data_IF_207793702770
#
_entry.id   IF_207793702770
#
_cell.length_a   1.000
_cell.length_b   1.000
_cell.length_c   1.000
_cell.angle_alpha   90.00
_cell.angle_beta   90.00
_cell.angle_gamma   90.00
#
_symmetry.space_group_name_H-M   'P 1'
#
loop_
_entity.id
_entity.type
_entity.pdbx_description
1 polymer ?
#
# COMPACT_ATOMS: atom_id res chain seq x y z
N UNK A 1 3.42 17.26 32.18
CA UNK A 1 2.62 16.46 32.02
C UNK A 1 2.12 14.71 32.80
N UNK A 2 3.40 14.46 33.48
CA UNK A 2 3.80 13.12 33.94
C UNK A 2 2.65 13.02 35.24
N UNK A 3 1.80 13.79 35.51
CA UNK A 3 0.49 13.51 36.76
C UNK A 3 -0.47 12.94 35.88
N UNK A 4 -0.91 13.09 34.39
CA UNK A 4 -2.55 13.03 34.38
C UNK A 4 -2.05 11.51 33.25
N UNK A 5 -0.94 11.27 32.76
CA UNK A 5 -0.32 10.21 32.27
C UNK A 5 -0.34 8.81 33.42
N UNK A 6 0.29 9.34 34.78
CA UNK A 6 0.22 8.39 35.88
C UNK A 6 -1.17 8.27 36.51
N UNK A 7 -1.73 8.42 36.20
CA UNK A 7 -3.51 8.19 36.61
C UNK A 7 -3.83 7.15 36.00
N UNK A 8 -4.27 5.97 36.29
CA UNK A 8 -4.99 5.22 36.05
C UNK A 8 -6.44 4.94 35.40
N UNK A 9 -7.04 6.12 36.89
CA UNK A 9 -8.56 6.36 36.47
C UNK A 9 -8.57 7.36 35.18
N UNK A 10 -7.87 8.38 35.03
CA UNK A 10 -7.80 9.34 34.22
C UNK A 10 -7.95 8.91 32.43
N UNK A 11 -6.60 7.63 32.66
CA UNK A 11 -6.30 6.69 31.67
C UNK A 11 -7.70 6.15 31.11
N UNK A 12 -8.19 5.98 32.07
CA UNK A 12 -9.29 4.71 31.48
C UNK A 12 -10.35 5.07 31.23
N UNK A 13 -11.18 6.81 31.67
CA UNK A 13 -12.41 7.54 31.59
C UNK A 13 -11.90 8.17 30.03
N UNK A 14 -10.44 8.08 29.68
CA UNK A 14 -9.98 8.59 28.18
C UNK A 14 -10.10 8.02 27.26
N UNK A 15 -9.74 6.64 27.76
CA UNK A 15 -9.31 5.23 26.56
C UNK A 15 -10.30 4.73 26.42
N UNK A 16 -11.51 4.41 27.77
CA UNK A 16 -12.25 3.32 27.69
C UNK A 16 -13.22 3.63 26.69
N UNK A 17 -14.19 4.81 26.22
CA UNK A 17 -14.89 5.04 25.18
C UNK A 17 -14.48 4.43 23.78
N UNK A 18 -13.21 5.18 23.08
CA UNK A 18 -12.95 4.88 22.35
C UNK A 18 -12.52 3.22 22.04
N UNK A 19 -11.85 3.01 23.07
CA UNK A 19 -11.72 0.95 23.21
C UNK A 19 -13.15 0.39 22.94
N UNK A 20 -13.91 0.92 23.60
CA UNK A 20 -15.47 -0.14 23.79
C UNK A 20 -15.90 0.15 22.11
N UNK A 21 -16.11 1.20 21.66
CA UNK A 21 -16.56 1.68 20.53
C UNK A 21 -15.89 0.67 19.12
N UNK A 22 -14.42 0.52 19.71
CA UNK A 22 -13.44 -0.17 18.75
C UNK A 22 -13.66 -1.86 19.32
N UNK A 23 -14.04 -1.93 20.61
CA UNK A 23 -14.11 -3.51 20.62
C UNK A 23 -15.43 -4.28 20.39
N UNK A 24 -16.78 -3.37 20.68
CA UNK A 24 -17.99 -3.51 19.61
C UNK A 24 -17.83 -3.88 18.05
N UNK A 25 -16.83 -3.05 17.43
CA UNK A 25 -17.57 -2.67 15.96
C UNK A 25 -16.46 -3.84 15.16
N UNK A 26 -15.27 -3.57 16.10
CA UNK A 26 -13.61 -4.29 15.45
C UNK A 26 -13.48 -5.73 16.27
N UNK A 27 -13.59 -5.87 17.14
CA UNK A 27 -13.09 -7.31 17.83
C UNK A 27 -14.20 -7.98 18.19
N UNK A 28 -15.38 -7.88 18.08
CA UNK A 28 -16.63 -8.62 18.32
C UNK A 28 -16.74 -9.16 17.01
N UNK A 29 -16.89 -8.65 16.05
CA UNK A 29 -17.04 -8.77 14.28
C UNK A 29 -16.13 -10.18 13.69
N UNK A 30 -14.42 -9.95 14.24
CA UNK A 30 -13.53 -10.54 13.97
C UNK A 30 -13.65 -12.39 15.07
N UNK A 31 -13.93 -12.18 16.39
CA UNK A 31 -14.31 -12.90 16.83
C UNK A 31 -15.56 -13.87 16.30
N UNK A 32 -16.59 -13.07 16.13
CA UNK A 32 -17.30 -14.02 15.76
C UNK A 32 -17.34 -14.73 14.18
N UNK A 33 -16.20 -13.93 13.17
CA UNK A 33 -16.29 -14.63 12.13
C UNK A 33 -15.13 -15.87 12.17
N UNK A 34 -14.32 -15.69 13.22
CA UNK A 34 -13.15 -16.83 13.62
C UNK A 34 -14.15 -17.86 13.97
N UNK A 35 -15.07 -17.72 15.15
CA UNK A 35 -16.08 -18.93 15.08
C UNK A 35 -17.00 -19.68 13.94
N UNK A 36 -17.86 -18.65 13.27
CA UNK A 36 -18.63 -19.00 11.78
C UNK A 36 -17.17 -19.60 10.75
N UNK A 37 -15.64 -19.41 11.01
CA UNK A 37 -15.26 -19.89 10.08
C UNK A 37 -14.73 -21.48 9.89
N UNK A 38 -15.13 -21.55 11.60
CA UNK A 38 -15.39 -23.53 11.74
C UNK A 38 -16.04 -24.06 11.60
N UNK A 39 -17.49 -23.28 10.93
CA UNK A 39 -18.77 -23.59 10.86
C UNK A 39 -19.18 -23.81 9.22
N UNK A 40 -19.69 -24.67 8.57
CA UNK A 40 -20.48 -24.98 7.50
C UNK A 40 -21.49 -24.15 7.40
N UNK A 41 -21.76 -23.01 6.99
CA UNK A 41 -22.99 -22.19 7.24
C UNK A 41 -23.66 -22.22 5.28
N UNK A 42 -24.73 -22.76 5.37
CA UNK A 42 -26.04 -22.34 4.68
C UNK A 42 -27.10 -21.41 4.31
N UNK A 43 -27.30 -20.71 3.74
CA UNK A 43 -28.30 -19.15 4.67
C UNK A 43 -29.45 -20.27 4.67
N UNK A 44 -29.70 -21.38 4.05
CA UNK A 44 -30.88 -21.90 4.47
C UNK A 44 -31.25 -23.38 5.46
N UNK A 45 -29.83 -23.79 5.92
CA UNK A 45 -29.73 -25.05 6.56
C UNK A 45 -28.58 -24.47 7.98
N UNK A 46 -29.00 -25.20 8.87
CA UNK A 46 -28.89 -25.64 10.65
C UNK A 46 -26.72 -25.06 10.34
N UNK A 47 -26.08 -24.45 10.98
CA UNK A 47 -25.00 -24.41 10.85
C UNK A 47 -23.93 -25.55 11.10
N UNK A 48 -23.11 -26.40 10.61
CA UNK A 48 -22.49 -27.71 10.91
C UNK A 48 -21.37 -27.20 11.52
N UNK A 49 -20.60 -28.03 12.57
CA UNK A 49 -19.50 -27.64 12.89
C UNK A 49 -18.26 -28.17 11.63
N UNK A 50 -17.42 -28.41 10.98
CA UNK A 50 -16.38 -28.64 10.53
C UNK A 50 -15.10 -28.18 10.60
N UNK A 51 -15.10 -28.02 11.86
CA UNK A 51 -13.62 -28.17 12.34
C UNK A 51 -12.92 -27.31 11.14
N UNK A 52 -11.39 -27.62 10.80
CA UNK A 52 -10.48 -26.81 9.71
C UNK A 52 -10.64 -27.07 8.22
N UNK A 53 -11.73 -28.07 8.39
CA UNK A 53 -12.03 -27.92 6.96
C UNK A 53 -12.17 -26.99 5.62
N UNK A 54 -12.87 -25.94 6.10
CA UNK A 54 -12.89 -24.85 5.20
C UNK A 54 -11.68 -24.19 4.93
N UNK A 55 -10.22 -24.14 6.07
CA UNK A 55 -9.10 -24.25 5.45
C UNK A 55 -8.72 -24.86 4.63
N UNK A 56 -8.65 -26.02 4.63
CA UNK A 56 -8.24 -27.00 3.46
C UNK A 56 -8.49 -26.87 2.61
N UNK A 57 -9.98 -26.94 2.11
CA UNK A 57 -10.80 -26.58 0.93
C UNK A 57 -9.55 -25.30 0.40
N UNK A 58 -9.85 -24.17 1.34
CA UNK A 58 -9.39 -23.09 0.85
C UNK A 58 -7.97 -22.87 0.47
N UNK A 59 -7.35 -23.38 1.23
CA UNK A 59 -5.67 -23.60 0.57
C UNK A 59 -5.74 -24.45 -0.80
N UNK A 60 -6.81 -25.24 -0.93
CA UNK A 60 -6.28 -26.14 -2.33
C UNK A 60 -7.06 -25.07 -3.20
N UNK A 61 -7.99 -24.44 -3.07
CA UNK A 61 -8.43 -23.59 -4.26
C UNK A 61 -7.54 -22.77 -4.75
N UNK A 62 -7.36 -22.77 -6.10
CA UNK A 62 -6.02 -22.40 -6.98
C UNK A 62 -6.60 -20.95 -7.60
N UNK A 63 -7.48 -20.56 -7.37
CA UNK A 63 -8.20 -19.23 -7.08
C UNK A 63 -7.52 -18.36 -5.90
N UNK A 64 -7.69 -18.98 -5.04
CA UNK A 64 -7.32 -18.22 -3.71
C UNK A 64 -5.67 -18.33 -3.65
N UNK A 65 -5.29 -19.57 -4.10
CA UNK A 65 -3.70 -19.71 -4.15
C UNK A 65 -2.86 -18.75 -5.05
N UNK A 66 -3.65 -18.41 -6.22
CA UNK A 66 -3.57 -17.37 -7.36
C UNK A 66 -2.98 -16.27 -6.72
N UNK A 67 -4.84 -15.68 -6.19
CA UNK A 67 -4.68 -14.70 -5.74
C UNK A 67 -3.31 -14.20 -4.54
N UNK A 68 -3.28 -15.09 -3.27
CA UNK A 68 -2.64 -14.70 -2.55
C UNK A 68 -1.04 -15.00 -2.82
N UNK A 69 -0.74 -15.61 -4.06
CA UNK A 69 1.33 -15.55 -4.55
C UNK A 69 1.15 -14.00 -5.27
N UNK A 70 -0.44 -13.53 -5.97
CA UNK A 70 0.01 -12.25 -6.77
C UNK A 70 -0.18 -10.95 -5.65
N UNK A 71 -0.90 -10.95 -4.57
CA UNK A 71 -0.41 -10.15 -3.25
C UNK A 71 0.60 -10.56 -2.54
N UNK A 72 1.65 -11.54 -2.46
CA UNK A 72 2.60 -11.24 -1.97
C UNK A 72 3.87 -10.82 -2.77
N UNK A 73 3.41 -11.08 -4.34
CA UNK A 73 4.45 -10.34 -5.83
C UNK A 73 4.20 -9.02 -5.36
N UNK A 74 2.72 -8.46 -5.24
CA UNK A 74 2.52 -7.33 -5.26
C UNK A 74 2.98 -6.65 -4.18
N UNK A 75 3.03 -7.00 -2.83
CA UNK A 75 3.55 -6.63 -1.23
C UNK A 75 5.07 -6.25 -1.59
N UNK A 76 5.84 -7.36 -2.11
CA UNK A 76 7.49 -7.25 -2.09
C UNK A 76 7.88 -6.54 -3.71
N UNK A 77 7.40 -6.47 -4.43
CA UNK A 77 7.41 -5.53 -5.86
C UNK A 77 7.31 -3.79 -5.52
N UNK A 78 5.92 -4.09 -4.75
CA UNK A 78 5.94 -2.54 -4.30
C UNK A 78 7.03 -1.91 -3.17
N UNK A 79 7.47 -2.79 -2.15
CA UNK A 79 8.65 -2.36 -1.36
C UNK A 79 9.92 -2.51 -1.84
N UNK A 80 10.39 -3.15 -2.72
CA UNK A 80 11.18 -2.71 -3.42
C UNK A 80 11.97 -1.72 -4.41
N UNK A 81 10.22 -1.46 -5.20
CA UNK A 81 9.96 -0.92 -6.23
C UNK A 81 10.34 1.08 -5.57
N UNK A 82 8.52 1.06 -4.52
CA UNK A 82 8.62 2.43 -4.10
C UNK A 82 9.43 3.24 -2.72
N UNK A 83 9.81 2.27 -2.08
CA UNK A 83 10.37 2.56 -0.76
C UNK A 83 12.08 3.20 -1.14
N UNK A 84 12.69 2.15 -2.15
CA UNK A 84 14.05 3.11 -2.28
C UNK A 84 14.17 4.27 -3.13
N UNK A 85 13.01 4.63 -3.94
CA UNK A 85 12.32 5.47 -4.90
C UNK A 85 12.43 6.51 -3.92
N UNK A 86 11.21 6.61 -2.70
CA UNK A 86 10.80 7.48 -1.83
C UNK A 86 12.07 7.99 -0.80
N UNK A 87 12.85 7.16 -0.86
CA UNK A 87 14.20 7.33 0.26
C UNK A 87 15.36 8.30 -0.92
N UNK A 88 15.70 7.60 -1.82
CA UNK A 88 15.92 8.79 -3.04
C UNK A 88 15.59 10.22 -3.19
N UNK A 89 15.01 10.38 -3.65
CA UNK A 89 13.85 11.39 -4.14
C UNK A 89 13.74 12.27 -2.50
N UNK A 90 13.89 11.56 -1.30
CA UNK A 90 13.85 12.13 0.04
C UNK A 90 14.87 12.79 0.59
N UNK A 91 16.30 12.01 0.08
CA UNK A 91 17.47 12.70 0.35
C UNK A 91 17.95 13.45 -0.35
N UNK A 92 17.56 13.79 -1.39
CA UNK A 92 17.80 14.97 -2.32
C UNK A 92 17.44 16.11 -1.70
N UNK A 93 15.47 15.77 -1.63
CA UNK A 93 14.67 16.80 -1.17
C UNK A 93 14.78 17.45 0.36
N UNK A 94 15.24 16.46 1.19
CA UNK A 94 15.90 16.89 2.47
C UNK A 94 16.74 18.07 2.81
N UNK A 95 17.95 18.06 1.67
CA UNK A 95 19.22 18.68 1.54
C UNK A 95 18.79 20.81 0.93
N UNK A 96 17.47 20.70 1.19
CA UNK A 96 16.96 22.24 1.00
C UNK A 96 17.21 22.77 0.04
N UNK A 97 17.52 22.16 -1.32
CA UNK A 97 17.59 22.26 -2.97
C UNK A 97 16.37 23.34 -3.13
N UNK A 98 16.85 24.31 -3.65
CA UNK A 98 15.73 25.76 -4.12
C UNK A 98 14.71 24.19 -5.43
N UNK A 99 13.38 24.79 -4.60
CA UNK A 99 12.14 24.44 -5.58
C UNK A 99 11.71 22.88 -4.42
N UNK A 100 12.58 22.47 -3.84
CA UNK A 100 12.33 21.30 -3.01
C UNK A 100 10.57 21.64 -2.38
N UNK A 101 10.06 22.32 -1.98
CA UNK A 101 8.76 22.48 -1.66
C UNK A 101 7.90 22.25 -2.95
N UNK A 102 8.19 23.00 -3.86
CA UNK A 102 7.44 22.70 -5.30
C UNK A 102 7.43 20.80 -5.78
N UNK A 103 8.47 20.36 -6.22
CA UNK A 103 8.71 19.40 -5.79
C UNK A 103 8.14 18.14 -4.97
N UNK A 104 8.31 18.20 -3.66
CA UNK A 104 7.86 17.55 -2.61
C UNK A 104 6.03 17.59 -3.09
N UNK A 105 5.55 18.72 -3.29
CA UNK A 105 4.03 18.73 -3.97
C UNK A 105 4.05 18.19 -4.85
N UNK A 106 4.53 18.32 -6.22
CA UNK A 106 3.95 17.54 -7.10
C UNK A 106 4.17 16.09 -7.27
N UNK A 107 4.93 15.53 -6.34
CA UNK A 107 4.81 13.84 -5.84
C UNK A 107 4.24 13.38 -5.05
N UNK A 108 4.05 14.96 -4.18
CA UNK A 108 2.62 13.82 -3.50
C UNK A 108 1.15 14.19 -3.58
N UNK A 109 0.95 14.96 -4.93
CA UNK A 109 -0.16 14.93 -5.74
C UNK A 109 -0.96 13.67 -6.04
N UNK A 110 0.21 12.95 -6.85
CA UNK A 110 -0.87 11.52 -7.19
C UNK A 110 -1.42 10.60 -6.13
N UNK A 111 -0.68 10.97 -4.96
CA UNK A 111 -1.67 10.30 -3.78
C UNK A 111 -2.91 10.57 -3.22
N UNK A 112 -3.42 11.88 -3.46
CA UNK A 112 -3.73 12.33 -3.03
C UNK A 112 -5.63 12.53 -3.96
N UNK A 113 -5.15 11.90 -5.10
CA UNK A 113 -6.26 11.46 -6.03
C UNK A 113 -7.11 10.31 -6.30
N UNK A 114 -8.09 10.26 -6.16
CA UNK A 114 -9.09 9.02 -5.76
C UNK A 114 -8.83 8.02 -6.91
N UNK A 115 -8.98 6.30 -6.24
CA UNK A 115 -8.56 5.05 -7.36
C UNK A 115 -8.89 5.00 -7.88
N UNK A 116 -10.54 5.86 -8.15
CA UNK A 116 -10.94 5.56 -9.39
C UNK A 116 -10.46 6.22 -10.42
N UNK A 117 -10.47 7.25 -10.21
CA UNK A 117 -9.85 8.55 -11.14
C UNK A 117 -8.52 7.50 -11.89
N UNK A 118 -7.47 7.58 -10.81
CA UNK A 118 -5.84 6.84 -10.87
C UNK A 118 -5.93 5.42 -11.67
N UNK A 119 -7.43 4.40 -11.53
CA UNK A 119 -7.47 3.07 -12.57
C UNK A 119 -7.95 4.00 -13.85
N UNK A 120 -8.80 4.81 -14.23
CA UNK A 120 -9.38 4.75 -15.72
C UNK A 120 -8.41 5.73 -15.86
N UNK A 121 -7.22 7.00 -15.45
CA UNK A 121 -6.50 6.77 -15.57
C UNK A 121 -5.26 6.55 -16.76
N UNK A 122 -4.78 5.42 -15.99
CA UNK A 122 -3.65 4.25 -16.21
C UNK A 122 -4.60 3.14 -17.13
N UNK A 123 -5.56 3.38 -17.66
CA UNK A 123 -6.29 2.26 -18.27
C UNK A 123 -6.32 2.78 -19.63
N UNK A 124 -6.27 4.63 -20.21
CA UNK A 124 -5.85 5.36 -21.38
C UNK A 124 -4.97 4.92 -21.51
N UNK A 125 -3.73 5.22 -20.21
CA UNK A 125 -2.09 5.27 -20.91
C UNK A 125 -1.47 4.13 -20.89
N UNK A 126 -2.24 2.82 -20.72
CA UNK A 126 -2.24 1.19 -20.77
C UNK A 126 -2.65 0.33 -21.88
N UNK A 127 -3.63 1.59 -22.56
CA UNK A 127 -4.27 0.95 -23.87
C UNK A 127 -3.47 0.50 -25.08
N UNK A 128 -3.72 -0.70 -25.40
CA UNK A 128 -3.05 -1.04 -26.40
C UNK A 128 -2.89 -0.29 -28.11
N UNK A 129 -4.01 0.35 -28.57
CA UNK A 129 -4.67 0.80 -29.15
C UNK A 129 -3.78 2.04 -29.71
N UNK A 130 -4.29 3.16 -28.70
CA UNK A 130 -4.35 4.75 -28.15
C UNK A 130 -3.67 4.62 -27.32
N UNK A 131 -3.35 3.83 -26.67
CA UNK A 131 -2.49 4.38 -24.85
C UNK A 131 -1.17 5.15 -25.10
N UNK A 132 -0.43 6.17 -24.44
CA UNK A 132 0.25 6.83 -24.34
C UNK A 132 1.97 6.09 -23.96
N UNK A 133 1.97 4.78 -23.62
CA UNK A 133 3.02 4.20 -24.11
C UNK A 133 3.14 3.55 -24.95
N UNK A 134 2.16 3.05 -25.80
CA UNK A 134 2.80 2.45 -26.88
C UNK A 134 2.92 3.65 -28.54
N UNK A 135 2.35 4.49 -28.00
CA UNK A 135 2.42 5.61 -28.51
C UNK A 135 4.14 6.50 -28.39
N UNK A 136 4.48 6.45 -27.75
CA UNK A 136 5.76 6.85 -27.05
C UNK A 136 7.06 5.84 -27.81
N UNK A 137 6.47 4.41 -27.38
CA UNK A 137 7.40 3.67 -27.93
C UNK A 137 7.86 3.42 -29.20
N UNK A 138 6.43 3.70 -30.31
CA UNK A 138 6.51 4.49 -31.82
C UNK A 138 7.45 5.07 -31.98
N UNK A 139 7.27 6.57 -31.05
CA UNK A 139 8.00 7.52 -31.76
C UNK A 139 9.55 7.69 -31.25
N UNK A 140 9.73 6.66 -30.28
CA UNK A 140 11.11 6.71 -30.34
C UNK A 140 11.92 5.51 -30.89
N UNK A 141 11.18 4.45 -32.00
CA UNK A 141 11.43 3.35 -32.55
C UNK A 141 11.38 2.49 -31.82
N UNK A 142 10.80 2.22 -31.01
CA UNK A 142 10.97 0.61 -30.18
C UNK A 142 9.37 0.20 -30.38
N UNK A 143 8.55 0.37 -31.59
CA UNK A 143 7.45 -0.17 -31.87
C UNK A 143 7.87 -1.68 -31.61
N UNK A 144 8.69 -2.42 -31.31
CA UNK A 144 8.50 -4.11 -31.30
C UNK A 144 8.19 -4.42 -30.18
N UNK A 145 8.15 -3.17 -28.94
CA UNK A 145 7.95 -3.29 -27.44
C UNK A 145 6.49 -2.95 -27.55
N UNK A 146 6.32 -2.73 -27.98
CA UNK A 146 4.75 -2.47 -27.73
C UNK A 146 3.87 -3.79 -27.15
N UNK A 147 2.39 -3.72 -26.43
CA UNK A 147 2.27 -4.72 -25.35
C UNK A 147 1.00 -4.32 -25.42
N UNK A 148 0.23 -5.63 -25.34
CA UNK A 148 -1.34 -5.51 -24.33
C UNK A 148 -0.81 -5.64 -23.26
N UNK A 149 -0.58 -4.67 -22.30
CA UNK A 149 -0.30 -4.43 -20.88
C UNK A 149 -1.23 -4.44 -20.07
N UNK A 150 -2.72 -4.70 -20.16
CA UNK A 150 -3.37 -5.04 -19.34
C UNK A 150 -4.25 -6.52 -19.16
N UNK A 151 -3.45 -6.88 -20.07
CA UNK A 151 -4.75 -8.24 -21.03
C UNK A 151 -3.81 -8.85 -20.97
N UNK A 152 -2.28 -8.87 -20.92
CA UNK A 152 -1.34 -9.93 -20.10
C UNK A 152 -1.15 -9.89 -19.30
N UNK A 153 -1.31 -12.03 -19.13
CA UNK A 153 -1.35 -12.21 -17.55
C UNK A 153 0.20 -11.96 -16.71
N UNK A 154 1.34 -12.14 -17.79
CA UNK A 154 3.05 -11.85 -16.93
C UNK A 154 2.63 -9.89 -16.36
N UNK A 155 2.34 -9.41 -17.12
CA UNK A 155 2.26 -8.17 -17.36
C UNK A 155 1.80 -7.48 -16.53
N UNK A 156 0.39 -7.76 -16.80
CA UNK A 156 -0.41 -6.83 -15.46
C UNK A 156 -0.12 -6.71 -14.38
N UNK A 157 0.57 -6.92 -13.68
CA UNK A 157 0.64 -7.54 -12.39
C UNK A 157 1.85 -6.35 -11.97
N UNK A 158 2.76 -6.09 -13.16
CA UNK A 158 3.72 -4.90 -12.69
C UNK A 158 3.10 -3.72 -13.39
N UNK A 159 2.15 -3.56 -14.19
CA UNK A 159 1.83 -2.89 -14.65
C UNK A 159 1.05 -1.98 -13.61
N UNK A 160 0.59 -2.51 -12.65
CA UNK A 160 -0.44 -2.24 -11.48
C UNK A 160 0.66 -1.82 -10.47
N UNK A 161 2.05 -2.68 -10.04
CA UNK A 161 3.19 -1.93 -9.69
C UNK A 161 3.59 -0.55 -9.69
N UNK A 162 3.96 -0.72 -10.93
CA UNK A 162 3.77 0.59 -11.78
C UNK A 162 2.80 1.73 -11.41
N UNK A 163 1.73 1.40 -11.23
CA UNK A 163 0.70 2.48 -10.85
C UNK A 163 0.93 2.94 -9.30
N UNK A 164 0.70 1.86 -8.28
CA UNK A 164 0.82 2.24 -7.45
C UNK A 164 2.14 2.99 -6.64
N UNK A 165 3.60 2.57 -7.34
CA UNK A 165 4.45 3.17 -7.15
C UNK A 165 4.64 5.06 -7.74
N UNK A 166 4.08 4.60 -8.34
CA UNK A 166 3.75 6.50 -9.02
C UNK A 166 2.98 7.37 -8.46
N UNK A 167 1.80 6.55 -7.54
CA UNK A 167 0.40 6.86 -6.94
C UNK A 167 1.13 7.26 -5.36
N UNK A 168 2.20 6.53 -4.89
CA UNK A 168 2.65 6.47 -3.38
C UNK A 168 4.19 6.57 -3.21
N UNK A 169 4.71 6.84 -4.00
CA UNK A 169 5.95 7.17 -3.81
C UNK A 169 6.71 8.35 -3.39
N UNK A 170 5.64 9.68 -3.66
CA UNK A 170 5.59 10.96 -3.15
C UNK A 170 5.19 10.94 -1.37
N UNK A 171 4.38 10.28 -1.03
CA UNK A 171 3.99 10.18 0.28
C UNK A 171 4.80 9.46 1.04
N UNK A 172 5.45 8.23 0.88
CA UNK A 172 6.35 7.79 1.84
C UNK A 172 7.75 8.44 1.84
N UNK A 173 7.60 9.79 0.75
CA UNK A 173 9.34 10.48 0.29
C UNK A 173 8.59 11.40 1.24
N UNK A 174 7.45 11.93 1.74
CA UNK A 174 7.38 13.03 2.77
C UNK A 174 7.44 12.50 4.32
N UNK A 175 7.00 11.14 4.28
CA UNK A 175 7.33 10.29 5.77
C UNK A 175 8.90 9.92 5.67
N UNK A 176 9.61 9.71 5.08
CA UNK A 176 11.09 9.45 5.30
C UNK A 176 11.91 11.04 5.38
N UNK A 177 11.40 12.32 4.58
CA UNK A 177 11.78 13.47 4.92
C UNK A 177 11.66 13.80 6.25
N UNK A 178 10.29 13.57 6.72
CA UNK A 178 10.23 13.68 8.27
C UNK A 178 10.84 13.24 9.48
N UNK A 179 11.00 11.54 8.96
CA UNK A 179 12.23 10.36 9.79
C UNK A 179 12.95 11.33 9.68
N UNK A 180 14.24 12.12 9.07
CA UNK A 180 15.19 12.84 8.87
C UNK A 180 15.17 14.05 9.31
N UNK A 181 14.24 14.77 9.23
CA UNK A 181 14.09 15.87 10.51
C UNK A 181 14.28 15.72 11.52
N UNK A 182 14.07 14.36 11.97
CA UNK A 182 14.02 14.12 13.44
C UNK A 182 15.65 13.30 14.18
N UNK A 183 16.31 13.35 12.99
CA UNK A 183 17.44 12.48 13.51
C UNK A 183 18.84 13.73 13.84
N UNK A 184 18.95 13.72 15.34
CA UNK A 184 20.10 14.75 15.79
C UNK A 184 20.82 15.04 15.11
N UNK A 185 21.46 16.25 14.55
CA UNK A 185 22.78 16.76 13.65
C UNK A 185 23.72 16.03 14.04
N UNK A 186 24.09 15.70 15.51
CA UNK A 186 25.43 15.11 16.41
C UNK A 186 25.49 13.94 15.55
N UNK A 187 24.45 13.16 15.06
CA UNK A 187 24.48 11.88 14.03
C UNK A 187 24.87 12.11 12.30
N UNK A 188 24.70 13.46 12.09
CA UNK A 188 25.14 13.78 10.94
C UNK A 188 26.56 14.19 10.62
N UNK A 189 27.32 14.95 11.90
CA UNK A 189 28.23 15.38 12.49
C UNK A 189 29.31 14.29 12.77
N UNK A 190 28.45 13.27 12.80
CA UNK A 190 29.84 12.02 13.23
C UNK A 190 30.02 11.62 12.05
N UNK A 191 28.76 10.80 11.39
CA UNK A 191 29.50 10.57 9.97
C UNK A 191 30.06 11.05 9.16
N UNK A 192 30.33 12.38 9.46
CA UNK A 192 31.27 13.09 8.12
C UNK A 192 32.86 13.24 8.80
N UNK A 193 32.86 12.65 10.14
CA UNK A 193 34.55 12.15 10.57
C UNK A 193 34.77 11.37 10.28
N UNK A 194 34.12 9.81 9.95
CA UNK A 194 34.15 8.35 9.82
C UNK A 194 34.34 8.31 8.16
#
# INVERSE_FOLDING_TARGET
MNKVLGNKKSIAVFVLPAFLIYAIFVLVPIGYNVSVSFLQTDLMSPSKFVGMKNYVNLFQDKTFTGAMKNNIFMVIGSLIAHLPLALFFGNILFQKIKGSHFFQTVFFLPSVICGVAVGLTWTFVYNSEFGLINKFLEIIGLGSLQQVWLADKNLALFCIIVVVMWQFVGYHMIIQIAAMKNISESYYEAAEID
#
